data_IF_856874677662
#
_entry.id   IF_856874677662
#
_cell.length_a   1.000
_cell.length_b   1.000
_cell.length_c   1.000
_cell.angle_alpha   90.00
_cell.angle_beta   90.00
_cell.angle_gamma   90.00
#
_symmetry.space_group_name_H-M   'P 1'
#
loop_
_entity.id
_entity.type
_entity.pdbx_description
1 polymer ?
#
# COMPACT_ATOMS: atom_id res chain seq x y z
N UNK A 1 -6.92 -29.27 -4.23
CA UNK A 1 -5.73 -29.18 -5.44
C UNK A 1 -4.70 -28.38 -5.18
N UNK A 2 -3.57 -28.69 -5.13
CA UNK A 2 -2.65 -28.28 -4.38
C UNK A 2 -2.05 -27.13 -5.48
N UNK A 3 -2.87 -26.82 -6.52
CA UNK A 3 -2.23 -25.89 -7.14
C UNK A 3 -1.72 -24.38 -7.62
N UNK A 4 -0.32 -24.03 -7.47
CA UNK A 4 -0.31 -22.70 -7.28
C UNK A 4 -1.35 -21.63 -8.44
N UNK A 5 -1.55 -20.40 -7.52
CA UNK A 5 -2.14 -19.26 -8.48
C UNK A 5 -1.19 -18.70 -9.12
N UNK A 6 -1.80 -18.81 -10.35
CA UNK A 6 -1.00 -18.05 -11.60
C UNK A 6 -1.33 -16.39 -11.75
N UNK A 7 -0.24 -15.93 -11.00
CA UNK A 7 -0.03 -14.54 -11.27
C UNK A 7 -0.73 -13.82 -12.58
N UNK A 8 -1.77 -12.77 -12.86
CA UNK A 8 -1.98 -11.85 -13.62
C UNK A 8 -0.75 -11.13 -13.95
N UNK A 9 -0.40 -11.34 -15.32
CA UNK A 9 1.13 -10.37 -15.88
C UNK A 9 0.26 -8.90 -16.80
N UNK A 10 0.92 -8.12 -16.29
CA UNK A 10 0.42 -7.13 -17.11
C UNK A 10 1.73 -6.19 -16.91
N UNK A 11 2.46 -5.93 -18.79
CA UNK A 11 3.72 -5.47 -18.97
C UNK A 11 5.01 -6.37 -17.96
N UNK A 12 5.80 -5.41 -17.59
CA UNK A 12 6.74 -6.95 -16.37
C UNK A 12 6.24 -6.46 -14.81
N UNK A 13 4.91 -6.77 -14.90
CA UNK A 13 4.11 -6.27 -13.42
C UNK A 13 3.39 -8.11 -13.29
N UNK A 14 3.52 -8.51 -11.86
CA UNK A 14 2.93 -9.85 -11.57
C UNK A 14 2.07 -9.64 -10.94
N UNK A 15 0.64 -9.74 -10.73
CA UNK A 15 -0.32 -8.73 -9.80
C UNK A 15 -1.29 -10.16 -9.48
N UNK A 16 -1.53 -10.57 -8.47
CA UNK A 16 -2.52 -11.45 -7.77
C UNK A 16 -3.29 -10.08 -6.87
N UNK A 17 -4.79 -10.89 -6.90
CA UNK A 17 -5.51 -10.17 -6.01
C UNK A 17 -6.67 -10.77 -5.24
N UNK A 18 -7.33 -11.06 -3.92
CA UNK A 18 -8.31 -11.64 -3.69
C UNK A 18 -9.50 -11.28 -4.17
N UNK A 19 -9.58 -10.44 -4.86
CA UNK A 19 -10.64 -10.56 -5.74
C UNK A 19 -10.49 -10.94 -7.02
N UNK A 20 -9.60 -11.56 -7.47
CA UNK A 20 -9.29 -12.63 -8.37
C UNK A 20 -9.73 -14.28 -8.13
N UNK A 21 -9.89 -14.59 -6.84
CA UNK A 21 -9.95 -15.90 -6.38
C UNK A 21 -11.26 -16.05 -5.72
N UNK A 22 -12.33 -14.52 -5.56
CA UNK A 22 -13.35 -14.70 -5.64
C UNK A 22 -14.08 -15.00 -6.02
N UNK A 23 -15.32 -15.70 -6.10
CA UNK A 23 -16.49 -15.78 -7.24
C UNK A 23 -17.33 -15.08 -6.55
N UNK A 24 -18.04 -14.37 -7.66
CA UNK A 24 -19.26 -13.63 -7.72
C UNK A 24 -20.14 -13.38 -6.46
N UNK A 25 -19.71 -14.45 -5.43
CA UNK A 25 -20.69 -13.88 -4.32
C UNK A 25 -19.84 -13.79 -2.92
N UNK A 26 -19.45 -12.95 -2.84
CA UNK A 26 -19.34 -11.58 -2.11
C UNK A 26 -19.18 -12.57 -0.35
N UNK A 27 -18.39 -13.41 -0.11
CA UNK A 27 -18.48 -13.98 1.66
C UNK A 27 -17.85 -12.30 2.12
N UNK A 28 -18.53 -12.11 3.38
CA UNK A 28 -18.28 -10.50 4.31
C UNK A 28 -16.71 -11.68 5.08
N UNK A 29 -15.49 -10.95 4.25
CA UNK A 29 -14.41 -11.46 4.99
C UNK A 29 -14.52 -11.25 6.74
N UNK A 30 -14.64 -11.96 7.59
CA UNK A 30 -13.86 -11.60 9.13
C UNK A 30 -12.48 -11.76 9.01
N UNK A 31 -11.89 -11.36 10.02
CA UNK A 31 -10.52 -11.31 9.92
C UNK A 31 -9.59 -12.33 10.28
N UNK A 32 -10.10 -13.06 10.58
CA UNK A 32 -9.40 -14.78 10.48
C UNK A 32 -9.38 -15.17 9.05
N UNK A 33 -10.69 -15.10 8.27
CA UNK A 33 -10.50 -15.55 7.04
C UNK A 33 -9.56 -14.87 5.88
N UNK A 34 -9.64 -13.09 6.04
CA UNK A 34 -8.66 -12.51 5.41
C UNK A 34 -7.09 -12.60 5.51
N UNK A 35 -6.77 -13.12 6.94
CA UNK A 35 -5.28 -13.39 7.22
C UNK A 35 -5.02 -14.28 6.68
N UNK A 36 -6.22 -15.46 6.71
CA UNK A 36 -5.51 -16.92 5.51
C UNK A 36 -5.64 -16.08 4.17
N UNK A 37 -6.46 -15.42 3.85
CA UNK A 37 -6.42 -15.36 2.51
C UNK A 37 -5.04 -14.70 1.90
N UNK A 38 -4.69 -13.50 2.62
CA UNK A 38 -3.38 -12.71 2.80
C UNK A 38 -2.14 -14.22 2.46
N UNK A 39 -2.00 -14.39 3.45
CA UNK A 39 -1.12 -15.81 3.47
C UNK A 39 -1.60 -16.79 2.32
N UNK A 40 -2.41 -17.16 1.67
CA UNK A 40 -2.61 -18.25 0.69
C UNK A 40 -1.86 -17.41 -1.07
N UNK A 41 -2.64 -15.90 -0.76
CA UNK A 41 -1.75 -15.38 -2.18
C UNK A 41 -0.52 -15.28 -1.90
N UNK A 42 0.37 -14.83 -0.62
CA UNK A 42 1.32 -14.99 -0.59
C UNK A 42 2.36 -16.28 -0.97
N UNK A 43 1.65 -17.26 -0.51
CA UNK A 43 2.44 -18.52 -0.34
C UNK A 43 2.15 -19.87 -1.93
N UNK A 44 0.89 -19.45 -2.14
CA UNK A 44 0.87 -19.86 -2.96
C UNK A 44 0.76 -19.30 -4.71
N UNK A 45 0.91 -18.02 -4.62
CA UNK A 45 1.53 -17.59 -5.90
C UNK A 45 2.62 -18.03 -6.66
N UNK A 46 2.66 -18.38 -7.53
CA UNK A 46 3.94 -18.72 -8.66
C UNK A 46 4.40 -17.20 -9.09
N UNK A 47 5.01 -16.37 -8.03
CA UNK A 47 5.38 -15.09 -8.49
C UNK A 47 6.96 -15.05 -9.19
N UNK A 48 7.24 -16.64 -9.46
CA UNK A 48 8.88 -16.12 -9.98
C UNK A 48 9.80 -15.41 -9.34
N UNK A 49 10.54 -14.96 -10.46
CA UNK A 49 11.75 -13.72 -9.53
C UNK A 49 11.33 -12.68 -9.69
N UNK A 50 11.37 -12.19 -8.75
CA UNK A 50 10.85 -10.61 -8.16
C UNK A 50 12.19 -9.58 -7.78
N UNK A 51 12.04 -9.00 -8.52
CA UNK A 51 12.81 -7.56 -7.78
C UNK A 51 12.14 -7.29 -6.52
N UNK A 52 10.97 -6.81 -6.63
CA UNK A 52 10.59 -6.21 -5.48
C UNK A 52 9.21 -6.56 -5.53
N UNK A 53 8.22 -7.45 -4.06
CA UNK A 53 6.85 -7.84 -4.01
C UNK A 53 6.43 -6.17 -3.13
N UNK A 54 4.99 -5.87 -3.60
CA UNK A 54 4.52 -4.85 -3.36
C UNK A 54 3.12 -5.30 -2.98
N UNK A 55 2.68 -4.81 -1.71
CA UNK A 55 1.34 -5.50 -0.52
C UNK A 55 0.75 -4.29 -0.22
N UNK A 56 -0.45 -4.20 -0.92
CA UNK A 56 -1.81 -3.28 -1.24
C UNK A 56 -2.28 -3.51 0.32
N UNK A 57 -2.28 -2.80 1.26
CA UNK A 57 -2.96 -3.11 2.52
C UNK A 57 -4.71 -3.22 2.80
N UNK A 58 -5.12 -3.48 3.09
CA UNK A 58 -6.74 -3.25 2.87
C UNK A 58 -6.80 -2.38 4.09
N UNK A 59 -7.88 -1.42 4.27
CA UNK A 59 -7.52 0.18 5.26
C UNK A 59 -8.13 -0.72 6.93
N UNK A 60 -7.58 -0.12 7.79
CA UNK A 60 -7.44 -0.68 9.07
C UNK A 60 -6.26 -0.89 9.40
N UNK A 61 -6.52 -0.93 10.87
CA UNK A 61 -4.95 -1.95 11.73
C UNK A 61 -5.51 -2.97 12.41
N UNK A 62 -6.34 -3.94 11.87
CA UNK A 62 -6.58 -5.16 12.07
C UNK A 62 -5.78 -6.39 11.70
N UNK A 63 -6.26 -7.28 11.79
CA UNK A 63 -5.71 -8.76 11.65
C UNK A 63 -4.81 -8.77 10.23
N UNK A 64 -5.35 -8.52 9.16
CA UNK A 64 -4.80 -8.26 7.83
C UNK A 64 -2.94 -7.49 8.45
N UNK A 65 -2.91 -6.67 9.28
CA UNK A 65 -1.36 -6.17 9.52
C UNK A 65 -0.59 -6.79 10.33
N UNK A 66 -1.32 -7.47 10.92
CA UNK A 66 -0.32 -8.45 11.83
C UNK A 66 0.13 -9.62 11.22
N UNK A 67 -1.09 -10.05 9.96
CA UNK A 67 -0.30 -11.20 9.05
C UNK A 67 0.67 -10.79 8.43
N UNK A 68 0.41 -9.13 7.68
CA UNK A 68 1.61 -9.34 7.12
C UNK A 68 3.20 -9.31 7.89
N UNK A 69 3.00 -8.58 8.84
CA UNK A 69 4.40 -7.88 9.34
C UNK A 69 4.76 -9.62 9.92
N UNK A 70 4.00 -10.37 10.90
CA UNK A 70 4.54 -11.63 11.34
C UNK A 70 4.55 -12.93 10.27
N UNK A 71 3.71 -13.11 9.33
CA UNK A 71 4.49 -13.74 8.72
C UNK A 71 4.97 -14.01 7.23
N UNK A 72 4.77 -12.45 6.55
CA UNK A 72 5.33 -12.22 5.27
C UNK A 72 7.17 -11.48 6.06
N UNK A 73 6.55 -10.80 6.67
CA UNK A 73 7.76 -9.81 7.39
C UNK A 73 8.37 -8.93 6.32
N UNK A 74 7.62 -7.51 5.79
CA UNK A 74 8.09 -6.97 4.76
C UNK A 74 9.75 -6.34 5.50
N UNK A 75 10.46 -5.70 4.45
CA UNK A 75 11.54 -5.39 4.64
C UNK A 75 11.45 -3.52 5.50
N UNK A 76 10.24 -3.25 4.55
CA UNK A 76 9.86 -1.93 5.11
C UNK A 76 8.35 -1.48 4.86
N UNK A 77 7.98 -0.45 5.56
CA UNK A 77 6.07 -0.09 5.04
C UNK A 77 6.24 1.33 4.64
N UNK A 78 5.65 1.94 3.90
CA UNK A 78 5.50 3.23 3.36
C UNK A 78 3.81 3.14 4.09
N UNK A 79 3.79 4.48 4.26
CA UNK A 79 2.65 5.05 4.81
C UNK A 79 1.59 6.09 3.92
N UNK A 80 0.26 6.01 3.45
CA UNK A 80 0.09 7.11 2.70
C UNK A 80 -1.16 7.34 3.39
N UNK A 81 -1.33 8.47 3.66
CA UNK A 81 -2.43 9.95 4.39
C UNK A 81 -2.74 10.78 3.82
N UNK A 82 -3.59 11.13 4.00
CA UNK A 82 -4.47 12.52 3.54
C UNK A 82 -3.73 13.48 4.95
N UNK A 83 -4.03 14.80 4.55
CA UNK A 83 -4.25 15.98 5.65
C UNK A 83 -5.55 15.98 6.22
N UNK A 84 -6.36 15.40 6.32
CA UNK A 84 -7.61 15.41 6.97
C UNK A 84 -7.10 15.26 8.39
N UNK A 85 -8.30 15.88 9.87
CA UNK A 85 -7.60 15.28 10.97
C UNK A 85 -8.44 13.91 11.21
N UNK A 86 -9.09 13.06 10.45
CA UNK A 86 -9.63 11.98 10.57
C UNK A 86 -8.05 11.26 10.29
N UNK A 87 -7.98 11.14 9.12
CA UNK A 87 -6.79 10.58 8.59
C UNK A 87 -5.14 10.80 9.26
N UNK A 88 -4.87 12.22 9.82
CA UNK A 88 -4.10 12.23 10.33
C UNK A 88 -4.04 11.26 12.02
N UNK A 89 -5.38 11.09 12.36
CA UNK A 89 -5.40 10.56 13.73
C UNK A 89 -5.27 9.30 13.50
N UNK A 90 -5.52 8.56 12.24
CA UNK A 90 -5.56 6.94 11.82
C UNK A 90 -3.88 6.62 11.77
N UNK A 91 -3.26 7.89 10.56
CA UNK A 91 -1.95 7.50 10.54
C UNK A 91 -0.97 7.24 12.14
N UNK A 92 -1.18 8.25 12.70
CA UNK A 92 -0.80 8.09 13.99
C UNK A 92 -0.91 6.84 14.69
N UNK A 93 -1.97 6.03 14.69
CA UNK A 93 -1.63 4.73 14.82
C UNK A 93 -1.59 4.09 14.96
N UNK A 94 -1.48 3.86 13.16
CA UNK A 94 -1.03 2.95 12.68
C UNK A 94 0.62 3.08 12.77
N UNK A 95 0.65 4.02 12.67
CA UNK A 95 2.75 4.47 13.35
C UNK A 95 2.87 3.65 14.92
N UNK A 96 2.27 3.70 15.48
CA UNK A 96 2.25 2.51 16.64
C UNK A 96 2.23 1.61 16.76
N UNK A 97 1.07 1.18 15.87
CA UNK A 97 1.16 -0.27 15.49
C UNK A 97 2.32 -1.28 14.83
N UNK A 98 3.09 -0.15 13.78
CA UNK A 98 4.25 -0.72 13.11
C UNK A 98 5.43 -0.87 13.90
N UNK A 99 5.48 0.34 14.95
CA UNK A 99 6.27 0.37 15.80
C UNK A 99 6.54 -0.43 16.58
N UNK A 100 5.42 -0.87 17.33
CA UNK A 100 4.89 -2.34 18.62
C UNK A 100 5.30 -3.20 18.18
N UNK A 101 5.03 -3.54 16.33
CA UNK A 101 5.01 -4.90 16.05
C UNK A 101 7.40 -4.78 14.86
N UNK A 102 7.72 -3.97 15.59
CA UNK A 102 9.11 -3.70 15.44
C UNK A 102 9.16 -3.59 13.82
N UNK A 103 8.32 -3.57 13.06
CA UNK A 103 8.06 -3.49 11.68
C UNK A 103 9.16 -1.59 11.42
N UNK A 104 9.89 -1.64 10.52
CA UNK A 104 10.63 -0.40 9.80
C UNK A 104 9.69 0.27 9.19
N UNK A 105 9.67 1.48 9.23
CA UNK A 105 8.75 2.86 8.42
C UNK A 105 9.99 3.38 7.92
N UNK A 106 9.38 3.43 6.50
CA UNK A 106 10.58 3.83 5.09
C UNK A 106 10.68 5.56 5.50
N UNK A 107 8.92 5.97 5.70
CA UNK A 107 8.33 6.83 5.28
C UNK A 107 6.66 6.93 5.44
N UNK A 108 6.88 8.47 4.88
CA UNK A 108 5.18 9.15 4.68
C UNK A 108 4.92 9.60 3.11
N UNK A 109 3.88 9.06 2.64
CA UNK A 109 3.56 9.62 1.14
C UNK A 109 2.08 10.78 1.55
N UNK A 110 2.06 12.01 1.92
CA UNK A 110 0.98 12.77 1.41
C UNK A 110 -0.06 13.16 0.20
N UNK A 111 -0.91 12.28 0.12
CA UNK A 111 -1.93 12.72 -0.82
C UNK A 111 -2.87 13.53 -0.52
N UNK A 112 -3.14 14.49 -1.46
CA UNK A 112 -4.04 15.52 -1.54
C UNK A 112 -5.23 15.16 -2.44
N UNK A 113 -5.72 14.30 -2.24
CA UNK A 113 -6.97 13.93 -2.94
C UNK A 113 -8.78 14.75 -3.03
N UNK A 114 -8.40 15.58 -2.21
CA UNK A 114 -9.40 16.11 -1.33
C UNK A 114 -9.45 17.86 -1.55
N UNK A 115 -8.45 18.28 -2.75
CA UNK A 115 -7.87 19.55 -3.16
C UNK A 115 -8.26 20.34 -0.96
N UNK A 116 -7.45 19.71 -0.50
CA UNK A 116 -7.51 20.37 0.58
C UNK A 116 -6.65 21.82 0.43
N UNK A 117 -7.08 23.06 0.98
CA UNK A 117 -6.17 24.43 1.33
C UNK A 117 -5.13 24.37 2.21
N UNK A 118 -4.09 24.65 2.20
CA UNK A 118 -2.43 24.84 2.94
C UNK A 118 -2.28 23.56 2.75
N UNK A 119 -2.06 22.43 1.57
CA UNK A 119 -1.53 21.20 1.36
C UNK A 119 0.20 20.98 1.17
N UNK A 120 0.30 22.01 0.31
CA UNK A 120 2.06 22.03 0.57
C UNK A 120 2.93 22.77 1.99
N UNK A 121 2.24 23.61 2.54
CA UNK A 121 2.27 24.19 3.63
C UNK A 121 2.23 23.26 5.11
N UNK A 122 1.13 22.41 5.13
CA UNK A 122 1.00 21.10 5.93
C UNK A 122 2.23 20.87 6.62
N UNK A 123 2.56 21.17 7.60
CA UNK A 123 3.46 20.12 8.77
C UNK A 123 2.61 19.50 9.50
N UNK A 124 3.27 18.27 9.48
CA UNK A 124 2.98 17.00 9.99
C UNK A 124 3.83 16.83 11.20
N UNK A 125 3.21 17.04 13.01
CA UNK A 125 4.21 16.64 13.65
C UNK A 125 4.50 15.03 13.62
N UNK A 126 5.80 14.49 13.54
CA UNK A 126 6.18 13.46 13.21
C UNK A 126 7.81 13.28 12.90
N UNK A 127 8.26 12.47 13.74
CA UNK A 127 9.46 11.71 13.79
C UNK A 127 9.70 11.08 12.38
N UNK A 128 8.69 10.82 11.49
CA UNK A 128 8.89 9.94 10.48
C UNK A 128 9.47 10.90 9.30
N UNK A 129 9.77 10.48 8.39
CA UNK A 129 10.38 11.21 6.80
C UNK A 129 9.05 11.21 5.63
N UNK A 130 8.73 13.00 5.33
CA UNK A 130 8.28 12.66 4.33
C UNK A 130 8.30 12.32 3.30
N UNK A 131 8.30 11.33 2.55
CA UNK A 131 8.90 10.80 1.37
C UNK A 131 8.33 12.20 0.09
N UNK A 132 7.35 11.75 -0.48
CA UNK A 132 6.61 12.79 -1.63
C UNK A 132 5.34 13.10 -0.99
N UNK A 133 5.06 14.37 -1.83
CA UNK A 133 3.69 15.07 -1.42
C UNK A 133 2.71 15.06 -3.08
N UNK A 134 1.63 14.64 -3.19
CA UNK A 134 0.91 14.35 -4.25
C UNK A 134 -0.62 15.19 -4.25
N UNK A 135 0.54 16.10 -5.63
CA UNK A 135 -1.19 16.98 -5.33
C UNK A 135 -1.96 16.85 -6.05
N UNK A 136 -3.58 17.40 -6.01
CA UNK A 136 -4.79 16.93 -6.72
C UNK A 136 -4.76 16.97 -7.84
N UNK A 137 -5.03 15.99 -8.31
CA UNK A 137 -5.21 15.91 -10.52
C UNK A 137 -6.51 15.49 -10.16
N UNK A 138 -7.46 16.02 -11.09
CA UNK A 138 -8.76 15.44 -11.85
C UNK A 138 -8.67 14.53 -12.70
N UNK A 139 -7.38 14.36 -13.59
CA UNK A 139 -6.87 13.15 -13.74
C UNK A 139 -7.17 11.84 -13.20
N UNK A 140 -6.22 11.67 -12.39
CA UNK A 140 -6.29 10.59 -11.61
C UNK A 140 -8.05 9.78 -10.94
N UNK A 141 -9.43 10.94 -11.09
CA UNK A 141 -10.62 10.56 -10.71
C UNK A 141 -11.04 10.09 -12.01
N UNK A 142 -10.80 10.59 -12.89
CA UNK A 142 -11.40 10.10 -14.03
C UNK A 142 -10.81 8.87 -14.77
N UNK A 143 -11.29 7.83 -14.52
CA UNK A 143 -11.17 6.63 -15.27
C UNK A 143 -11.01 6.17 -16.68
N UNK A 144 -11.38 7.54 -17.42
CA UNK A 144 -11.07 7.43 -19.20
C UNK A 144 -10.10 7.69 -19.08
N UNK A 145 -9.12 8.93 -18.26
CA UNK A 145 -7.76 9.10 -18.84
C UNK A 145 -7.22 8.33 -18.51
N UNK A 146 -5.99 8.08 -19.71
CA UNK A 146 -5.08 7.02 -19.82
C UNK A 146 -3.34 7.13 -19.08
N UNK A 147 -3.43 6.55 -18.46
CA UNK A 147 -2.20 6.21 -17.38
C UNK A 147 -1.30 6.46 -18.01
N UNK A 148 -1.13 6.65 -19.50
CA UNK A 148 0.73 7.27 -20.14
C UNK A 148 0.77 8.59 -20.08
N UNK A 149 -0.35 9.58 -19.83
CA UNK A 149 -0.23 10.59 -19.77
C UNK A 149 -0.04 11.29 -18.17
N UNK A 150 -0.30 10.39 -17.28
CA UNK A 150 0.23 10.89 -16.02
C UNK A 150 1.20 10.69 -16.64
N UNK A 151 2.66 11.84 -15.43
CA UNK A 151 3.84 11.88 -15.09
C UNK A 151 4.35 11.20 -13.51
N UNK A 152 3.95 10.08 -13.59
CA UNK A 152 3.58 9.19 -12.13
C UNK A 152 5.05 9.28 -12.24
N UNK A 153 6.04 8.97 -13.00
CA UNK A 153 7.71 8.73 -12.56
C UNK A 153 7.94 9.86 -11.73
N UNK A 154 7.39 11.18 -11.69
CA UNK A 154 7.76 12.51 -11.14
C UNK A 154 7.28 12.63 -9.67
N UNK A 155 6.57 11.73 -9.58
CA UNK A 155 5.27 11.91 -7.95
C UNK A 155 5.76 11.31 -7.05
N UNK A 156 6.82 10.05 -7.21
CA UNK A 156 7.21 9.36 -6.37
C UNK A 156 8.85 9.35 -6.04
N UNK A 157 9.48 10.07 -6.78
CA UNK A 157 11.14 10.42 -7.17
C UNK A 157 11.63 10.07 -5.79
N UNK A 158 11.15 10.57 -4.42
CA UNK A 158 12.06 10.40 -3.53
C UNK A 158 11.63 9.04 -2.40
N UNK A 159 10.30 8.48 -2.87
CA UNK A 159 9.57 7.48 -2.51
C UNK A 159 10.75 6.64 -3.20
N UNK A 160 10.77 6.44 -4.35
CA UNK A 160 11.89 5.61 -5.00
C UNK A 160 13.07 5.36 -4.88
N UNK A 161 13.97 6.50 -4.33
CA UNK A 161 15.28 7.18 -4.23
C UNK A 161 15.46 6.19 -3.17
N UNK A 162 14.38 6.49 -1.69
CA UNK A 162 14.84 5.70 -0.23
C UNK A 162 14.43 4.41 -0.46
N UNK A 163 13.34 3.38 -1.47
CA UNK A 163 13.70 2.24 -1.77
C UNK A 163 14.59 1.90 -2.37
N UNK A 164 15.35 2.18 -3.34
CA UNK A 164 17.00 1.66 -3.84
C UNK A 164 18.12 2.27 -2.71
N UNK A 165 17.90 2.84 -1.95
CA UNK A 165 18.79 3.04 -1.07
C UNK A 165 18.79 2.25 0.49
N UNK A 166 17.85 1.30 0.41
CA UNK A 166 17.45 0.39 1.34
C UNK A 166 17.86 -1.07 0.58
N UNK A 167 17.81 -1.40 -0.64
CA UNK A 167 18.12 -2.69 -1.27
C UNK A 167 19.76 -2.80 -1.03
#
# INVERSE_FOLDING_TARGET
TDRPYIPKNIDNISLNSLGFLLDKNAAIWRGPMLSSAINQIYEKTNWGDLDYLLIDMPPGTGDAYLTVCQKIVPDFVILVSTISKLSITDLKRTIDVFESLNTKILGIVLNNIHQSEGFQDFNLETENVILDRIEFNKKFIDSSYPFDDLKLDSLFLNTVREIKEHD
#
